data_IF_799086192262
#
_entry.id   IF_799086192262
#
_cell.length_a   1.000
_cell.length_b   1.000
_cell.length_c   1.000
_cell.angle_alpha   90.00
_cell.angle_beta   90.00
_cell.angle_gamma   90.00
#
_symmetry.space_group_name_H-M   'P 1'
#
loop_
_entity.id
_entity.type
_entity.pdbx_description
1 polymer ?
#
# COMPACT_ATOMS: atom_id res chain seq x y z
N UNK A 1 71.54 -15.55 43.89
CA UNK A 1 70.14 -15.37 44.74
C UNK A 1 68.66 -15.47 43.51
N UNK A 2 68.48 -16.67 43.49
CA UNK A 2 67.34 -16.72 42.57
C UNK A 2 66.00 -17.01 42.76
N UNK A 3 65.31 -15.62 42.88
CA UNK A 3 63.83 -16.05 43.50
C UNK A 3 62.89 -16.27 42.42
N UNK A 4 62.44 -17.81 42.09
CA UNK A 4 61.29 -17.70 41.30
C UNK A 4 59.82 -18.00 42.07
N UNK A 5 58.86 -16.37 41.63
CA UNK A 5 57.34 -16.74 42.04
C UNK A 5 56.82 -17.48 41.24
N UNK A 6 56.31 -18.84 41.55
CA UNK A 6 54.98 -19.32 41.40
C UNK A 6 53.68 -18.52 41.60
N UNK A 7 53.18 -18.06 40.16
CA UNK A 7 52.03 -18.05 40.30
C UNK A 7 50.85 -18.75 40.46
N UNK A 8 50.38 -19.68 41.40
CA UNK A 8 49.44 -20.84 41.26
C UNK A 8 48.00 -19.59 40.91
N UNK A 9 47.23 -20.10 39.80
CA UNK A 9 46.14 -19.63 39.55
C UNK A 9 44.75 -19.62 40.77
N UNK A 10 44.53 -18.56 40.79
CA UNK A 10 43.08 -18.51 41.58
C UNK A 10 42.04 -17.77 40.18
N UNK A 11 41.47 -18.98 39.71
CA UNK A 11 39.98 -18.63 38.95
C UNK A 11 38.72 -18.17 39.69
N UNK A 12 38.81 -17.06 39.49
CA UNK A 12 37.53 -16.75 40.68
C UNK A 12 35.78 -17.48 40.16
N UNK A 13 35.68 -18.12 40.85
CA UNK A 13 33.80 -18.80 40.67
C UNK A 13 33.03 -17.46 40.66
N UNK A 14 33.44 -16.05 41.12
CA UNK A 14 32.28 -15.05 40.99
C UNK A 14 32.22 -14.63 39.36
N UNK A 15 32.90 -15.12 38.45
CA UNK A 15 32.58 -14.52 37.07
C UNK A 15 31.39 -15.77 36.37
N UNK A 16 31.84 -16.84 36.99
CA UNK A 16 30.73 -17.55 36.40
C UNK A 16 29.36 -17.60 36.74
N UNK A 17 28.80 -16.92 37.60
CA UNK A 17 27.40 -16.58 38.05
C UNK A 17 26.82 -16.10 37.80
N UNK A 18 27.92 -14.80 37.51
CA UNK A 18 27.29 -13.68 36.80
C UNK A 18 27.29 -13.72 35.03
N UNK A 19 28.21 -14.46 34.76
CA UNK A 19 27.63 -15.46 33.04
C UNK A 19 26.52 -15.88 33.09
N UNK A 20 26.04 -16.48 33.63
CA UNK A 20 24.88 -17.64 33.90
C UNK A 20 23.38 -16.75 34.22
N UNK A 21 23.64 -15.67 34.61
CA UNK A 21 22.39 -14.83 34.32
C UNK A 21 22.16 -13.76 32.67
N UNK A 22 23.82 -13.58 32.83
CA UNK A 22 23.74 -12.58 31.54
C UNK A 22 23.04 -13.35 30.55
N UNK A 23 23.71 -14.73 30.34
CA UNK A 23 23.02 -15.84 29.26
C UNK A 23 21.56 -16.25 29.18
N UNK A 24 20.88 -16.19 30.46
CA UNK A 24 19.59 -16.68 30.76
C UNK A 24 18.77 -15.32 29.88
N UNK A 25 19.31 -13.71 30.43
CA UNK A 25 18.76 -12.28 29.54
C UNK A 25 19.19 -12.31 27.98
N UNK A 26 20.42 -13.12 27.47
CA UNK A 26 20.46 -12.74 25.90
C UNK A 26 19.34 -13.92 25.26
N UNK A 27 19.05 -15.14 26.09
CA UNK A 27 18.56 -16.11 25.65
C UNK A 27 16.99 -15.70 25.39
N UNK A 28 16.06 -15.15 26.47
CA UNK A 28 15.22 -14.11 26.42
C UNK A 28 14.97 -12.85 25.16
N UNK A 29 15.82 -12.39 25.30
CA UNK A 29 16.35 -11.38 24.56
C UNK A 29 16.10 -11.81 22.90
N UNK A 30 16.90 -13.28 22.21
CA UNK A 30 16.79 -13.79 21.25
C UNK A 30 15.54 -13.84 20.83
N UNK A 31 14.64 -14.76 21.99
CA UNK A 31 13.52 -15.54 21.40
C UNK A 31 12.30 -14.12 21.28
N UNK A 32 12.44 -13.40 21.91
CA UNK A 32 11.67 -12.02 21.31
C UNK A 32 11.85 -11.23 20.37
N UNK A 33 12.87 -11.18 20.41
CA UNK A 33 13.61 -10.58 18.80
C UNK A 33 13.13 -11.87 17.71
N UNK A 34 13.20 -12.84 17.62
CA UNK A 34 12.43 -14.34 16.51
C UNK A 34 11.31 -13.90 16.74
N UNK A 35 10.74 -13.79 17.83
CA UNK A 35 8.98 -13.87 17.65
C UNK A 35 8.36 -12.13 17.01
N UNK A 36 9.51 -11.28 17.72
CA UNK A 36 9.15 -9.96 16.57
C UNK A 36 9.23 -10.27 15.05
N UNK A 37 10.18 -11.06 14.97
CA UNK A 37 10.71 -11.71 13.27
C UNK A 37 9.17 -12.22 12.96
N UNK A 38 8.77 -13.52 13.12
CA UNK A 38 7.72 -14.64 12.65
C UNK A 38 6.52 -13.56 12.88
N UNK A 39 6.41 -12.41 13.98
CA UNK A 39 5.08 -12.25 14.13
C UNK A 39 4.68 -11.23 12.73
N UNK A 40 5.38 -10.45 12.07
CA UNK A 40 5.92 -10.24 10.89
C UNK A 40 5.36 -10.96 9.42
N UNK A 41 6.15 -11.92 9.55
CA UNK A 41 6.57 -13.48 7.94
C UNK A 41 4.94 -14.12 8.55
N UNK A 42 4.26 -14.38 9.83
CA UNK A 42 3.23 -15.20 9.88
C UNK A 42 1.89 -14.18 9.70
N UNK A 43 1.66 -12.97 10.16
CA UNK A 43 0.69 -11.99 9.00
C UNK A 43 0.86 -11.73 7.70
N UNK A 44 2.00 -11.99 7.13
CA UNK A 44 2.02 -11.72 5.82
C UNK A 44 1.40 -12.96 4.83
N UNK A 45 1.97 -14.04 5.22
CA UNK A 45 1.20 -14.90 5.20
C UNK A 45 -0.36 -16.19 5.38
N UNK A 46 -0.76 -14.79 6.46
CA UNK A 46 -2.10 -14.95 6.71
C UNK A 46 -2.90 -13.90 5.59
N UNK A 47 -2.34 -13.03 5.40
CA UNK A 47 -3.00 -11.89 4.08
C UNK A 47 -2.92 -12.44 2.75
N UNK A 48 -1.74 -13.56 2.54
CA UNK A 48 -1.41 -14.38 1.48
C UNK A 48 -2.53 -15.45 1.47
N UNK A 49 -2.80 -16.15 2.33
CA UNK A 49 -4.21 -17.22 2.44
C UNK A 49 -5.75 -16.57 2.13
N UNK A 50 -5.79 -16.01 3.06
CA UNK A 50 -7.09 -14.61 3.01
C UNK A 50 -7.31 -14.25 1.32
N UNK A 51 -6.48 -13.89 0.81
CA UNK A 51 -6.21 -13.11 -0.64
C UNK A 51 -6.53 -14.05 -1.78
N UNK A 52 -5.70 -16.03 -1.33
CA UNK A 52 -5.71 -16.79 -1.95
C UNK A 52 -7.49 -17.36 -1.94
N UNK A 53 -8.26 -17.22 -1.05
CA UNK A 53 -9.47 -17.64 -1.21
C UNK A 53 -10.61 -16.85 -1.96
N UNK A 54 -10.56 -15.57 -2.23
CA UNK A 54 -11.03 -14.94 -3.22
C UNK A 54 -10.73 -14.39 -4.29
N UNK A 55 -10.14 -15.74 -5.16
CA UNK A 55 -9.23 -15.24 -6.50
C UNK A 55 -10.43 -15.91 -7.63
N UNK A 56 -10.79 -14.35 -8.35
CA UNK A 56 -11.28 -14.47 -9.33
C UNK A 56 -10.27 -14.65 -10.69
N UNK A 57 -9.95 -15.64 -11.82
CA UNK A 57 -9.02 -15.93 -12.43
C UNK A 57 -9.76 -14.72 -13.87
N UNK A 58 -8.88 -14.27 -14.18
CA UNK A 58 -8.73 -12.86 -15.60
C UNK A 58 -9.76 -13.32 -16.53
N UNK A 59 -10.31 -14.64 -16.59
CA UNK A 59 -11.31 -15.08 -17.79
C UNK A 59 -12.69 -15.71 -16.97
N UNK A 60 -12.84 -15.16 -15.89
CA UNK A 60 -13.86 -15.13 -14.73
C UNK A 60 -14.58 -14.17 -14.30
N UNK A 61 -13.92 -12.54 -15.13
CA UNK A 61 -13.86 -11.75 -13.93
C UNK A 61 -15.35 -10.87 -14.43
N UNK A 62 -15.95 -11.08 -15.75
CA UNK A 62 -17.13 -10.50 -16.18
C UNK A 62 -18.39 -10.52 -15.01
N UNK A 63 -18.19 -12.20 -14.28
CA UNK A 63 -19.15 -12.33 -12.68
C UNK A 63 -18.42 -12.20 -11.51
N UNK A 64 -17.39 -11.11 -11.50
CA UNK A 64 -16.84 -10.57 -10.14
C UNK A 64 -17.38 -9.69 -9.83
N UNK A 65 -17.91 -9.97 -8.37
CA UNK A 65 -18.59 -8.87 -7.82
C UNK A 65 -17.69 -7.54 -7.51
N UNK A 66 -18.69 -6.47 -7.77
CA UNK A 66 -17.91 -5.18 -7.40
C UNK A 66 -16.99 -5.61 -5.65
N UNK A 67 -15.93 -4.94 -6.25
CA UNK A 67 -15.00 -5.12 -4.83
C UNK A 67 -14.00 -6.35 -4.73
N UNK A 68 -14.24 -7.61 -5.57
CA UNK A 68 -13.60 -8.35 -5.49
C UNK A 68 -12.08 -8.13 -6.20
N UNK A 69 -10.86 -8.79 -5.39
CA UNK A 69 -9.84 -8.72 -5.44
C UNK A 69 -9.70 -9.94 -6.71
N UNK A 70 -9.16 -9.16 -8.14
CA UNK A 70 -8.88 -10.24 -8.88
C UNK A 70 -7.37 -10.56 -9.24
N UNK A 71 -6.90 -11.76 -9.32
CA UNK A 71 -5.50 -11.64 -9.80
C UNK A 71 -5.48 -12.48 -11.08
N UNK A 72 -4.32 -11.98 -11.89
CA UNK A 72 -3.89 -12.30 -13.02
C UNK A 72 -2.31 -13.13 -13.03
N UNK A 73 -2.57 -15.05 -13.20
CA UNK A 73 -1.00 -15.23 -13.67
C UNK A 73 -1.01 -15.51 -15.08
N UNK A 74 0.10 -15.57 -15.46
CA UNK A 74 -0.02 -15.76 -16.74
C UNK A 74 2.13 -15.93 -17.02
N UNK A 75 2.46 -17.12 -18.08
CA UNK A 75 3.57 -16.60 -18.62
C UNK A 75 3.97 -15.70 -19.61
N UNK A 76 4.99 -14.72 -19.37
CA UNK A 76 4.95 -13.63 -19.98
C UNK A 76 6.41 -13.81 -20.73
N UNK A 77 6.57 -13.57 -22.08
CA UNK A 77 7.13 -14.24 -23.12
C UNK A 77 8.12 -12.62 -23.67
N UNK A 78 9.19 -12.66 -23.45
CA UNK A 78 9.55 -11.34 -24.22
C UNK A 78 9.92 -12.00 -25.97
N UNK A 79 9.75 -11.09 -26.82
CA UNK A 79 10.37 -11.63 -28.21
C UNK A 79 11.53 -11.26 -28.60
N UNK A 80 12.52 -10.42 -27.69
CA UNK A 80 13.56 -10.62 -28.27
C UNK A 80 14.08 -9.84 -26.85
N UNK A 81 15.52 -9.32 -27.02
CA UNK A 81 16.74 -8.65 -26.12
C UNK A 81 16.16 -6.76 -26.27
N UNK A 82 16.15 -6.53 -25.30
CA UNK A 82 16.40 -4.76 -24.89
C UNK A 82 17.63 -4.38 -25.45
N UNK A 83 17.89 -3.44 -26.43
CA UNK A 83 19.02 -2.74 -26.54
C UNK A 83 19.75 -1.89 -26.20
N UNK A 84 20.13 -1.11 -25.70
CA UNK A 84 20.57 0.54 -25.65
C UNK A 84 22.02 0.27 -26.10
N UNK A 85 21.92 1.24 -27.33
CA UNK A 85 22.94 1.55 -28.91
C UNK A 85 23.33 2.51 -27.98
N UNK A 86 23.01 3.52 -26.76
CA UNK A 86 24.02 4.36 -26.37
C UNK A 86 25.28 4.19 -25.24
N UNK A 87 24.75 2.75 -24.75
CA UNK A 87 25.93 2.37 -23.73
C UNK A 87 26.24 0.86 -24.44
N UNK A 88 25.82 0.35 -25.47
CA UNK A 88 25.99 -0.55 -25.84
C UNK A 88 25.49 -2.10 -25.04
N UNK A 89 24.56 -2.29 -24.13
CA UNK A 89 24.16 -3.11 -23.86
C UNK A 89 22.87 -3.53 -24.16
N UNK A 90 23.19 -5.23 -24.09
CA UNK A 90 22.25 -5.85 -24.77
C UNK A 90 21.51 -7.13 -23.71
N UNK A 91 20.47 -7.17 -23.43
CA UNK A 91 19.89 -8.20 -22.33
C UNK A 91 18.45 -8.65 -22.30
N UNK A 92 18.12 -9.51 -22.29
CA UNK A 92 16.53 -9.79 -21.91
C UNK A 92 16.52 -9.71 -20.65
N UNK A 93 15.45 -8.45 -20.89
CA UNK A 93 14.65 -7.87 -19.68
C UNK A 93 13.12 -7.42 -19.77
N UNK A 94 12.90 -7.20 -18.65
CA UNK A 94 11.37 -7.10 -18.39
C UNK A 94 11.34 -6.26 -17.56
N UNK A 95 10.36 -5.06 -17.81
CA UNK A 95 9.94 -3.92 -16.80
C UNK A 95 8.81 -3.85 -16.19
N UNK A 96 8.08 -3.95 -15.16
CA UNK A 96 6.90 -3.84 -14.48
C UNK A 96 6.50 -2.69 -14.41
N UNK A 97 5.55 -1.50 -15.46
CA UNK A 97 4.90 -0.40 -14.72
C UNK A 97 3.77 -0.56 -13.99
N UNK A 98 3.82 -0.34 -12.55
CA UNK A 98 2.45 -0.42 -12.68
C UNK A 98 1.84 1.35 -12.42
N UNK A 99 0.86 1.60 -12.50
CA UNK A 99 0.02 2.84 -12.72
C UNK A 99 -1.47 2.56 -12.35
N UNK A 100 -1.32 2.64 -11.00
CA UNK A 100 -2.85 2.60 -9.93
C UNK A 100 -3.98 3.46 -10.12
N UNK A 101 -5.17 3.04 -10.12
CA UNK A 101 -6.08 3.99 -10.41
C UNK A 101 -7.09 3.65 -9.73
N UNK A 102 -7.86 4.65 -8.86
CA UNK A 102 -9.22 4.41 -8.49
C UNK A 102 -10.15 4.30 -8.56
N UNK A 103 -11.37 4.10 -8.55
CA UNK A 103 -12.65 4.04 -8.84
C UNK A 103 -13.62 5.31 -8.03
N UNK A 104 -13.64 6.42 -8.52
CA UNK A 104 -13.92 7.35 -7.45
C UNK A 104 -15.08 8.23 -8.31
N UNK A 105 -16.22 8.48 -7.30
CA UNK A 105 -16.93 9.84 -7.57
C UNK A 105 -16.54 11.09 -8.39
N UNK A 106 -16.31 11.86 -9.07
CA UNK A 106 -16.22 13.28 -9.92
C UNK A 106 -17.27 14.12 -9.49
N UNK A 107 -17.27 15.23 -8.81
CA UNK A 107 -18.37 16.91 -9.10
C UNK A 107 -18.41 17.11 -9.98
N UNK A 108 -19.60 17.53 -10.96
CA UNK A 108 -19.64 18.45 -12.05
C UNK A 108 -20.35 19.56 -12.11
N UNK A 109 -19.81 20.61 -12.00
CA UNK A 109 -20.39 21.55 -11.68
C UNK A 109 -21.00 22.36 -12.99
N UNK A 110 -22.28 23.17 -13.17
CA UNK A 110 -22.68 23.64 -14.18
C UNK A 110 -23.25 25.10 -13.62
N UNK A 111 -23.18 25.90 -14.56
CA UNK A 111 -23.79 27.51 -13.39
C UNK A 111 -24.26 28.35 -15.08
N UNK A 112 -25.23 28.84 -14.91
CA UNK A 112 -26.37 29.20 -15.87
C UNK A 112 -27.28 30.66 -15.22
N UNK A 113 -27.29 31.21 -16.21
CA UNK A 113 -28.06 32.82 -15.88
C UNK A 113 -28.83 32.51 -16.72
N UNK A 114 -30.03 33.05 -15.81
CA UNK A 114 -31.47 32.93 -16.50
C UNK A 114 -31.85 34.08 -16.33
N UNK A 115 -32.68 34.87 -16.97
CA UNK A 115 -32.95 35.94 -16.71
C UNK A 115 -34.93 36.10 -16.46
N UNK A 116 -35.16 36.65 -14.96
CA UNK A 116 -36.79 36.14 -14.03
C UNK A 116 -37.02 37.30 -14.01
N UNK A 117 -38.18 37.53 -13.86
CA UNK A 117 -39.08 39.02 -13.82
C UNK A 117 -39.08 39.14 -12.35
N UNK A 118 -38.57 40.22 -11.79
CA UNK A 118 -38.24 40.50 -10.44
C UNK A 118 -40.70 40.87 -9.99
N UNK A 119 -39.87 41.30 -8.54
CA UNK A 119 -41.26 42.27 -8.01
C UNK A 119 -42.41 43.28 -8.80
N UNK A 120 -40.54 44.22 -8.97
CA UNK A 120 -40.80 45.50 -9.35
C UNK A 120 -41.02 45.63 -10.90
N UNK A 121 -41.00 43.95 -11.82
CA UNK A 121 -41.38 44.44 -13.29
C UNK A 121 -39.71 44.32 -14.14
N UNK A 122 -38.63 44.55 -13.26
CA UNK A 122 -37.36 44.39 -14.02
C UNK A 122 -37.06 43.28 -14.00
N UNK A 123 -36.14 43.04 -14.78
CA UNK A 123 -35.38 41.76 -15.60
C UNK A 123 -34.21 41.91 -14.75
N UNK A 124 -33.87 40.36 -13.65
CA UNK A 124 -32.77 40.25 -13.08
C UNK A 124 -32.08 39.02 -13.61
N UNK A 125 -31.03 38.93 -13.03
CA UNK A 125 -30.32 37.60 -14.11
C UNK A 125 -30.31 36.89 -12.33
N UNK A 126 -30.77 35.71 -12.60
CA UNK A 126 -30.75 34.67 -11.79
C UNK A 126 -29.47 33.39 -12.24
N UNK A 127 -28.60 33.23 -11.12
CA UNK A 127 -27.52 32.29 -11.68
C UNK A 127 -28.36 30.84 -10.57
N UNK A 128 -28.07 30.01 -12.01
CA UNK A 128 -28.87 28.63 -11.64
C UNK A 128 -27.37 27.85 -11.83
N UNK A 129 -26.73 26.69 -10.70
CA UNK A 129 -26.05 25.96 -10.24
C UNK A 129 -27.08 24.86 -10.16
N UNK A 130 -25.97 23.71 -11.21
CA UNK A 130 -26.47 22.34 -11.26
C UNK A 130 -25.12 21.52 -10.92
N UNK A 131 -25.11 20.50 -9.93
CA UNK A 131 -24.81 19.58 -10.34
C UNK A 131 -24.82 18.10 -10.15
N UNK A 132 -24.10 17.34 -10.63
CA UNK A 132 -24.39 15.91 -11.03
C UNK A 132 -22.69 15.32 -10.72
N UNK A 133 -22.58 14.15 -10.67
CA UNK A 133 -21.96 13.06 -10.17
C UNK A 133 -21.79 12.16 -11.20
N UNK A 134 -21.16 11.53 -11.55
CA UNK A 134 -20.53 9.93 -11.93
C UNK A 134 -19.05 9.63 -11.42
N UNK A 135 -18.97 8.58 -11.46
CA UNK A 135 -17.78 7.53 -10.90
C UNK A 135 -16.86 7.10 -12.32
N UNK A 136 -15.49 7.60 -11.86
CA UNK A 136 -14.54 7.75 -12.63
C UNK A 136 -13.38 6.91 -12.09
N UNK A 137 -12.53 5.86 -13.07
CA UNK A 137 -11.12 5.54 -12.95
C UNK A 137 -10.08 6.91 -12.92
N UNK A 138 -9.65 7.29 -11.80
CA UNK A 138 -8.63 8.44 -11.93
C UNK A 138 -7.02 7.31 -11.13
N UNK A 139 -6.15 8.24 -11.72
CA UNK A 139 -4.96 8.08 -10.93
C UNK A 139 -4.22 8.83 -10.06
N UNK A 140 -5.13 9.62 -9.66
CA UNK A 140 -4.84 11.09 -8.19
C UNK A 140 -6.23 11.19 -7.88
N UNK A 141 -6.48 11.32 -6.35
CA UNK A 141 -7.39 11.10 -5.56
C UNK A 141 -8.05 12.80 -5.78
N UNK A 142 -9.67 12.17 -6.12
CA UNK A 142 -10.63 13.60 -6.14
C UNK A 142 -11.32 13.79 -4.63
N UNK A 143 -10.72 14.63 -3.92
CA UNK A 143 -11.47 15.55 -2.54
C UNK A 143 -12.67 15.17 -2.76
N UNK A 144 -13.75 14.76 -2.34
CA UNK A 144 -15.03 14.70 -2.04
C UNK A 144 -15.58 15.39 -0.56
N UNK A 145 -14.35 15.85 0.09
CA UNK A 145 -14.88 17.22 1.30
C UNK A 145 -15.28 18.52 0.63
N UNK A 146 -14.97 18.35 -0.64
CA UNK A 146 -15.78 19.93 -0.97
C UNK A 146 -16.88 19.74 -2.18
N UNK A 147 -17.56 18.14 -2.16
CA UNK A 147 -18.79 17.73 -3.08
C UNK A 147 -20.05 18.56 -2.26
N UNK A 148 -20.73 19.39 -2.66
CA UNK A 148 -21.79 19.90 -2.39
C UNK A 148 -22.73 19.06 -2.27
N UNK A 149 -23.10 17.85 -2.40
CA UNK A 149 -23.78 16.61 -1.85
C UNK A 149 -22.91 15.66 -0.85
N UNK A 150 -23.02 15.20 0.19
CA UNK A 150 -22.36 14.86 1.16
C UNK A 150 -22.41 13.49 1.10
N UNK A 151 -23.37 13.04 0.31
CA UNK A 151 -23.84 11.26 0.24
C UNK A 151 -22.67 11.09 -0.72
N UNK A 152 -22.01 11.36 -1.63
CA UNK A 152 -20.89 10.93 -2.60
C UNK A 152 -19.62 10.97 -1.63
N UNK A 153 -19.05 9.99 -1.21
CA UNK A 153 -17.75 9.71 -0.70
C UNK A 153 -16.69 8.90 -0.94
N UNK A 154 -15.63 9.40 -1.42
CA UNK A 154 -14.22 8.93 -1.86
C UNK A 154 -13.67 8.14 -0.86
N UNK A 155 -12.97 7.43 -1.22
CA UNK A 155 -11.86 6.53 0.11
C UNK A 155 -10.76 7.93 0.27
N UNK A 156 -9.71 7.50 1.23
CA UNK A 156 -8.57 8.08 1.08
C UNK A 156 -7.31 7.46 0.05
N UNK A 157 -6.50 8.08 -0.54
CA UNK A 157 -6.18 7.66 -1.70
C UNK A 157 -4.89 6.54 -1.19
N UNK A 158 -4.44 6.41 0.15
CA UNK A 158 -3.71 5.20 0.83
C UNK A 158 -4.88 4.25 1.04
N UNK A 159 -6.18 4.07 1.50
CA UNK A 159 -6.96 3.10 1.77
C UNK A 159 -7.60 2.97 0.44
N UNK A 160 -7.42 3.13 -0.58
CA UNK A 160 -8.28 2.76 -2.16
C UNK A 160 -6.57 2.04 -2.73
N UNK A 161 -5.68 2.05 -2.47
CA UNK A 161 -4.34 1.51 -2.98
C UNK A 161 -3.66 0.45 -2.05
N UNK A 162 -3.95 0.25 -0.60
CA UNK A 162 -3.69 -0.67 0.15
C UNK A 162 -4.64 -1.60 0.43
N UNK A 163 -5.44 -1.63 -0.53
CA UNK A 163 -6.50 -2.75 -0.62
C UNK A 163 -6.25 -4.18 -1.69
#
# INVERSE_FOLDING_TARGET
SVSRSRHDGQQSLGGACCGAGFGVLLLLGATALLWMNEGVAVRTARSLDEASTALFRLGDVEDAPIGALVHAAGMLRTPGPLQDDAFGISTNGLSLKRVPEVYQWKEHKSTSTRKVRGSNGQMLDEKVTKYSYDSIWSGSAISSGSFNDRSFSNPSWHAALDT
#
